data_IF_273867374315
#
_entry.id   IF_273867374315
#
_cell.length_a   1.000
_cell.length_b   1.000
_cell.length_c   1.000
_cell.angle_alpha   90.00
_cell.angle_beta   90.00
_cell.angle_gamma   90.00
#
_symmetry.space_group_name_H-M   'P 1'
#
loop_
_entity.id
_entity.type
_entity.pdbx_description
1 polymer ?
#
# COMPACT_ATOMS: atom_id res chain seq x y z
N UNK A 1 21.12 -3.45 3.39
CA UNK A 1 20.87 -4.69 3.40
C UNK A 1 19.72 -5.59 3.12
N UNK A 2 18.36 -4.20 2.90
CA UNK A 2 17.37 -4.66 2.23
C UNK A 2 16.11 -4.64 3.58
N UNK A 3 16.73 -4.27 4.65
CA UNK A 3 15.78 -4.52 6.09
C UNK A 3 14.36 -2.99 5.81
N UNK A 4 14.89 -2.67 5.11
CA UNK A 4 13.21 -0.95 5.02
C UNK A 4 12.40 -1.66 3.53
N UNK A 5 11.27 -2.04 4.12
CA UNK A 5 10.77 -2.30 2.78
C UNK A 5 9.30 -1.04 2.96
N UNK A 6 9.32 -0.33 1.52
CA UNK A 6 8.41 1.11 1.51
C UNK A 6 6.83 0.48 1.50
N UNK A 7 6.69 -0.74 1.21
CA UNK A 7 5.31 -1.71 1.06
C UNK A 7 5.01 -2.49 2.01
N UNK A 8 5.88 -2.39 3.13
CA UNK A 8 5.93 -2.79 4.38
C UNK A 8 4.28 -2.80 5.30
N UNK A 9 3.30 -3.14 5.68
CA UNK A 9 2.26 -2.87 6.58
C UNK A 9 2.74 -2.85 8.04
N UNK A 10 1.72 -1.76 8.77
CA UNK A 10 0.18 -1.57 8.34
C UNK A 10 -0.15 -0.29 7.19
N UNK A 11 -0.58 -1.02 6.07
CA UNK A 11 -1.04 0.35 4.92
C UNK A 11 -2.42 0.06 4.48
N UNK A 12 -2.97 2.08 4.91
CA UNK A 12 -4.16 1.73 4.74
C UNK A 12 -4.90 2.01 2.84
N UNK A 13 -5.64 1.87 2.20
CA UNK A 13 -5.75 2.55 1.46
C UNK A 13 -6.50 4.18 1.45
N UNK A 14 -7.31 4.48 0.49
CA UNK A 14 -7.68 6.07 0.49
C UNK A 14 -8.94 6.17 1.37
N UNK A 15 -9.59 4.84 1.15
CA UNK A 15 -11.22 4.26 1.34
C UNK A 15 -11.24 4.02 2.74
N UNK A 16 -9.92 4.19 3.15
CA UNK A 16 -9.65 3.23 4.83
C UNK A 16 -10.11 1.83 4.88
N UNK A 17 -9.94 1.28 4.00
CA UNK A 17 -9.64 -0.27 4.08
C UNK A 17 -8.34 -0.53 3.97
N UNK A 18 -7.66 -1.78 4.10
CA UNK A 18 -6.31 -2.31 4.48
C UNK A 18 -6.08 -2.03 3.79
N UNK A 19 -4.98 -1.98 2.88
CA UNK A 19 -4.12 -2.40 1.84
C UNK A 19 -2.83 -3.39 1.95
N UNK A 20 -2.36 -3.14 2.88
CA UNK A 20 -1.05 -4.20 3.82
C UNK A 20 -1.21 -4.52 4.92
N UNK A 21 -1.42 -5.93 5.67
CA UNK A 21 -1.73 -5.86 6.95
C UNK A 21 -0.62 -5.70 7.84
N UNK A 22 -0.78 -5.61 8.60
CA UNK A 22 0.71 -5.13 10.18
C UNK A 22 1.61 -6.52 9.71
N UNK A 23 2.81 -6.21 9.42
CA UNK A 23 3.98 -7.40 9.42
C UNK A 23 3.96 -8.18 8.12
N UNK A 24 3.25 -7.87 6.90
CA UNK A 24 3.49 -8.14 5.84
C UNK A 24 3.83 -6.34 5.10
N UNK A 25 4.33 -7.64 3.83
CA UNK A 25 5.34 -6.94 2.73
C UNK A 25 4.36 -7.20 1.58
N UNK A 26 3.53 -5.92 1.08
CA UNK A 26 3.07 -6.34 -0.12
C UNK A 26 4.04 -6.87 -1.98
N UNK A 27 3.68 -8.37 -2.07
CA UNK A 27 4.01 -8.78 -3.35
C UNK A 27 4.04 -7.46 -4.55
N UNK A 28 5.33 -8.45 -5.05
CA UNK A 28 5.59 -7.61 -6.31
C UNK A 28 4.85 -7.69 -7.32
N UNK A 29 3.41 -8.52 -7.64
CA UNK A 29 2.54 -8.60 -8.09
C UNK A 29 1.50 -7.72 -8.33
N UNK A 30 1.16 -7.42 -6.86
CA UNK A 30 0.39 -6.53 -6.58
C UNK A 30 0.40 -5.02 -6.42
N UNK A 31 2.22 -5.03 -5.83
CA UNK A 31 2.52 -3.51 -6.32
C UNK A 31 2.47 -3.25 -7.89
N UNK A 32 2.76 -4.00 -8.75
CA UNK A 32 2.62 -4.12 -10.13
C UNK A 32 0.97 -3.68 -10.93
N UNK A 33 0.23 -4.43 -10.08
CA UNK A 33 -1.68 -4.01 -9.95
C UNK A 33 -2.05 -3.06 -9.10
N UNK A 34 -1.18 -1.93 -8.24
CA UNK A 34 -1.80 -1.03 -7.31
C UNK A 34 -2.51 -0.23 -8.23
N UNK A 35 -3.98 -0.39 -8.69
CA UNK A 35 -4.77 0.84 -8.77
C UNK A 35 -5.36 1.97 -7.54
N UNK A 36 -4.88 1.91 -6.53
CA UNK A 36 -5.28 2.84 -5.54
C UNK A 36 -4.40 3.49 -5.00
N UNK A 37 -4.81 4.83 -4.34
CA UNK A 37 -4.15 5.52 -3.44
C UNK A 37 -4.01 5.23 -1.62
N UNK A 38 -2.76 5.54 -1.26
CA UNK A 38 -3.01 5.23 0.25
C UNK A 38 -3.59 6.45 1.08
N UNK A 39 -3.89 5.95 2.35
CA UNK A 39 -4.84 6.88 3.31
C UNK A 39 -3.83 8.45 3.49
N UNK A 40 -4.39 9.32 3.33
CA UNK A 40 -3.41 10.73 3.12
C UNK A 40 -3.33 11.74 2.28
N UNK A 41 -3.34 10.71 0.85
CA UNK A 41 -3.61 10.94 -0.17
C UNK A 41 -4.29 11.96 -1.04
N UNK A 42 -4.51 13.16 -1.59
CA UNK A 42 -5.57 13.97 -1.78
C UNK A 42 -5.49 14.03 -3.49
N UNK A 43 -6.57 13.74 -3.76
CA UNK A 43 -7.30 13.09 -5.19
C UNK A 43 -7.56 11.94 -5.54
N UNK A 44 -8.26 11.97 -6.86
CA UNK A 44 -8.66 9.87 -7.14
C UNK A 44 -7.88 9.72 -8.60
N UNK A 45 -7.63 8.36 -8.84
CA UNK A 45 -7.45 7.60 -10.40
C UNK A 45 -8.22 8.23 -10.90
N UNK A 46 -8.70 9.41 -12.28
CA UNK A 46 -9.77 9.12 -13.20
C UNK A 46 -10.10 8.22 -13.68
#
# INVERSE_FOLDING_TARGET
DGSFHPFQGPINAQDGSVLVAAGETMADGDMLGIGVFVEGVIGSAG
#
